data_IF_987165065246
#
_entry.id   IF_987165065246
#
_cell.length_a   1.000
_cell.length_b   1.000
_cell.length_c   1.000
_cell.angle_alpha   90.00
_cell.angle_beta   90.00
_cell.angle_gamma   90.00
#
_symmetry.space_group_name_H-M   'P 1'
#
loop_
_entity.id
_entity.type
_entity.pdbx_description
1 polymer ?
#
# COMPACT_ATOMS: atom_id res chain seq x y z
N UNK A 1 14.13 19.96 7.73
CA UNK A 1 12.74 19.45 7.53
C UNK A 1 13.11 18.28 6.91
N UNK A 2 12.12 17.03 7.63
CA UNK A 2 11.93 15.48 7.05
C UNK A 2 10.94 15.15 5.98
N UNK A 3 11.17 14.86 5.10
CA UNK A 3 10.35 14.12 3.92
C UNK A 3 10.78 12.86 4.00
N UNK A 4 9.52 12.12 3.61
CA UNK A 4 9.20 10.47 2.93
C UNK A 4 8.86 10.54 1.24
N UNK A 5 9.95 10.07 0.74
CA UNK A 5 9.63 9.73 -1.09
C UNK A 5 9.31 8.47 -0.74
N UNK A 6 8.33 8.12 -1.89
CA UNK A 6 7.89 7.01 -2.63
C UNK A 6 8.94 6.78 -3.78
N UNK A 7 9.55 5.93 -4.37
CA UNK A 7 9.87 5.77 -6.05
C UNK A 7 9.32 4.50 -6.42
N UNK A 8 10.14 4.25 -7.57
CA UNK A 8 9.97 2.86 -8.06
C UNK A 8 11.16 1.63 -7.94
N UNK A 9 12.05 2.68 -7.17
CA UNK A 9 13.17 1.66 -6.23
C UNK A 9 12.76 1.79 -4.95
N UNK A 10 11.57 2.09 -4.26
CA UNK A 10 11.53 2.13 -2.72
C UNK A 10 11.56 3.30 -2.17
N UNK A 11 11.67 3.34 -0.92
CA UNK A 11 11.44 4.64 0.08
C UNK A 11 12.74 5.53 0.07
N UNK A 12 12.57 6.51 0.19
CA UNK A 12 13.56 7.85 0.50
C UNK A 12 13.32 8.67 1.80
N UNK A 13 14.25 9.05 2.58
CA UNK A 13 14.10 10.22 3.30
C UNK A 13 14.70 10.84 2.94
N UNK A 14 14.33 12.57 2.74
CA UNK A 14 14.96 13.74 2.63
C UNK A 14 15.52 14.40 3.75
N UNK A 15 16.09 15.31 4.62
CA UNK A 15 16.17 15.51 5.46
C UNK A 15 17.53 16.69 5.49
N UNK A 16 17.00 17.80 4.96
CA UNK A 16 17.96 19.24 5.06
C UNK A 16 19.00 18.89 3.74
N UNK A 17 18.45 18.56 2.57
CA UNK A 17 19.01 18.18 1.54
C UNK A 17 20.17 17.26 1.08
N UNK A 18 19.88 16.52 2.00
CA UNK A 18 20.53 14.77 2.00
C UNK A 18 19.66 13.82 1.79
N UNK A 19 19.69 12.91 0.78
CA UNK A 19 18.83 11.71 0.74
C UNK A 19 19.39 10.99 0.72
N UNK A 20 18.71 9.54 1.62
CA UNK A 20 18.74 7.94 1.94
C UNK A 20 18.16 7.65 1.90
N UNK A 21 17.97 6.38 1.27
CA UNK A 21 17.20 5.39 1.26
C UNK A 21 17.07 4.25 2.03
N UNK A 22 15.74 4.32 2.83
CA UNK A 22 15.15 3.01 3.83
C UNK A 22 14.33 1.91 3.63
N UNK A 23 13.69 1.83 2.09
CA UNK A 23 13.54 0.48 2.19
C UNK A 23 13.11 0.39 0.65
N UNK A 24 14.18 -0.92 0.08
CA UNK A 24 14.22 -1.16 -1.37
C UNK A 24 12.93 -1.98 -1.59
N UNK A 25 12.12 -1.38 -2.61
CA UNK A 25 10.85 -2.21 -2.58
C UNK A 25 10.54 -1.72 -4.17
N UNK A 26 9.60 -2.62 -4.89
CA UNK A 26 9.18 -2.63 -6.34
C UNK A 26 7.77 -1.33 -6.07
N UNK A 27 8.39 -0.76 -7.04
CA UNK A 27 7.12 0.60 -6.78
C UNK A 27 6.33 1.34 -5.75
N UNK A 28 6.66 1.48 -4.90
CA UNK A 28 5.81 2.53 -3.78
C UNK A 28 4.81 3.86 -4.05
N UNK A 29 3.77 3.59 -3.97
CA UNK A 29 2.64 4.18 -4.25
C UNK A 29 1.67 4.15 -3.76
N UNK A 30 1.99 4.50 -2.28
CA UNK A 30 1.09 5.53 -1.45
C UNK A 30 2.05 4.82 -0.27
N UNK A 31 2.17 6.04 0.63
CA UNK A 31 2.69 6.39 2.39
C UNK A 31 1.76 7.67 2.70
N UNK A 32 1.47 6.91 3.66
CA UNK A 32 0.47 6.96 4.45
C UNK A 32 1.04 7.03 6.50
N UNK A 33 0.72 8.40 7.06
CA UNK A 33 0.48 8.03 8.66
C UNK A 33 -1.00 7.70 8.90
N UNK A 34 -1.43 6.53 9.42
CA UNK A 34 -2.41 6.05 10.20
C UNK A 34 -2.22 5.91 11.35
N UNK A 35 -3.04 5.92 12.64
CA UNK A 35 -2.67 5.78 14.01
C UNK A 35 -1.77 5.68 14.56
N UNK A 36 -0.71 6.71 13.96
CA UNK A 36 0.84 6.77 14.82
C UNK A 36 1.68 5.62 13.98
N UNK A 37 0.95 5.16 13.07
CA UNK A 37 2.09 3.91 12.17
C UNK A 37 2.31 4.74 11.08
N UNK A 38 3.35 4.36 10.02
CA UNK A 38 3.71 4.64 8.74
C UNK A 38 3.28 3.13 7.72
N UNK A 39 2.62 3.40 6.98
CA UNK A 39 2.13 2.23 5.87
C UNK A 39 2.88 2.74 4.46
N UNK A 40 3.45 1.93 3.77
CA UNK A 40 3.88 1.91 2.16
C UNK A 40 2.67 0.81 1.75
N UNK A 41 1.92 1.25 0.89
CA UNK A 41 1.59 0.32 -0.03
C UNK A 41 2.52 0.06 -1.78
N UNK A 42 2.96 -1.12 -1.74
CA UNK A 42 4.06 -1.17 -3.03
C UNK A 42 3.39 -2.08 -3.58
N UNK A 43 4.44 -2.30 -4.63
CA UNK A 43 4.51 -3.22 -6.04
C UNK A 43 4.96 -4.99 -5.44
N UNK A 44 4.98 -4.75 -4.22
CA UNK A 44 5.66 -6.53 -3.69
C UNK A 44 4.78 -6.14 -1.82
N UNK A 45 3.70 -5.87 -1.92
CA UNK A 45 2.54 -5.65 -0.97
C UNK A 45 2.74 -4.87 0.21
N UNK A 46 2.12 -4.51 1.40
CA UNK A 46 2.05 -3.63 2.08
C UNK A 46 3.21 -3.86 3.06
N UNK A 47 4.02 -2.66 3.41
CA UNK A 47 5.00 -2.07 4.62
C UNK A 47 3.95 -1.42 5.39
N UNK A 48 4.97 -1.46 6.84
CA UNK A 48 4.35 -1.06 8.15
C UNK A 48 5.79 -0.47 8.69
N UNK A 49 6.11 0.22 9.27
CA UNK A 49 7.00 1.13 9.95
C UNK A 49 6.15 1.97 11.72
N UNK A 50 6.80 1.38 12.46
CA UNK A 50 6.16 1.59 13.94
C UNK A 50 7.32 2.67 14.80
N UNK A 51 8.66 2.89 13.99
CA UNK A 51 9.82 4.01 14.28
C UNK A 51 9.88 4.63 13.32
N UNK A 52 8.71 5.53 12.75
CA UNK A 52 8.76 6.47 12.48
C UNK A 52 9.40 6.26 10.71
N UNK A 53 9.63 5.17 10.51
CA UNK A 53 10.26 4.81 8.99
C UNK A 53 11.75 4.69 9.05
N UNK A 54 12.31 4.38 9.92
CA UNK A 54 13.40 3.65 10.19
C UNK A 54 13.89 2.33 9.79
N UNK A 55 12.35 1.31 10.10
CA UNK A 55 12.47 -0.13 9.60
C UNK A 55 11.41 0.34 9.32
N UNK A 56 11.05 -1.36 8.34
CA UNK A 56 9.46 -1.03 7.23
C UNK A 56 9.79 -3.10 7.24
N UNK A 57 8.64 -3.28 8.13
CA UNK A 57 8.25 -4.82 7.90
C UNK A 57 6.89 -5.04 7.17
N UNK A 58 7.21 -6.30 6.11
CA UNK A 58 5.94 -6.92 5.05
C UNK A 58 4.96 -6.96 6.29
N UNK A 59 3.47 -6.62 5.62
CA UNK A 59 2.68 -7.02 6.66
C UNK A 59 1.34 -7.39 5.66
N UNK A 60 1.85 -8.64 4.92
CA UNK A 60 0.63 -9.10 4.32
C UNK A 60 0.13 -8.25 2.80
N UNK A 61 -0.18 -8.96 1.59
CA UNK A 61 -0.54 -9.20 0.50
C UNK A 61 0.55 -8.86 -0.65
N UNK A 62 1.27 -9.99 -0.24
CA UNK A 62 2.55 -10.38 -0.54
C UNK A 62 1.91 -10.46 -2.18
N UNK A 63 0.99 -11.29 -2.36
CA UNK A 63 0.66 -11.82 -4.29
C UNK A 63 0.15 -9.83 -5.06
N UNK A 64 -0.18 -9.29 -4.23
CA UNK A 64 -0.68 -7.92 -4.33
C UNK A 64 0.03 -6.45 -5.02
N UNK A 65 -0.30 -6.08 -5.91
CA UNK A 65 0.29 -4.37 -6.25
C UNK A 65 -0.84 -3.31 -4.93
N UNK A 66 -0.35 -3.30 -3.73
CA UNK A 66 -1.37 -2.25 -3.24
C UNK A 66 -0.81 -0.69 -3.59
N UNK A 67 -2.28 -0.56 -4.05
CA UNK A 67 -2.15 1.05 -4.32
C UNK A 67 -2.78 2.14 -3.63
N UNK A 68 -3.77 1.33 -2.60
CA UNK A 68 -4.38 2.57 -1.91
C UNK A 68 -4.37 2.01 -0.21
N UNK A 69 -4.08 2.66 1.10
CA UNK A 69 -4.39 2.43 2.32
C UNK A 69 -4.92 3.32 2.90
N UNK A 70 -6.50 3.42 3.69
CA UNK A 70 -6.99 4.30 3.95
C UNK A 70 -7.48 4.02 5.66
N UNK A 71 -7.74 4.35 6.48
CA UNK A 71 -8.52 4.56 7.60
C UNK A 71 -10.07 4.09 7.64
N UNK A 72 -10.20 2.98 8.19
CA UNK A 72 -11.89 3.14 8.24
C UNK A 72 -12.42 3.92 9.81
N UNK A 73 -11.44 3.83 10.82
CA UNK A 73 -11.28 4.42 11.88
C UNK A 73 -11.57 3.06 12.59
N UNK A 74 -11.29 3.38 14.18
CA UNK A 74 -11.54 2.69 15.33
C UNK A 74 -10.29 1.42 15.01
N UNK A 75 -9.01 1.81 14.57
CA UNK A 75 -8.33 0.29 14.04
C UNK A 75 -8.33 -0.57 13.04
N UNK A 76 -9.18 -0.01 12.52
CA UNK A 76 -10.10 -0.87 10.75
C UNK A 76 -9.25 -0.03 9.48
N UNK A 77 -8.55 -0.82 9.01
CA UNK A 77 -8.17 -0.13 7.77
C UNK A 77 -8.56 -1.53 6.37
N UNK A 78 -8.29 -0.58 5.14
CA UNK A 78 -8.55 -0.92 4.18
C UNK A 78 -7.48 -0.52 3.10
N UNK A 79 -7.62 -2.17 2.52
CA UNK A 79 -5.60 -1.63 1.22
C UNK A 79 -6.54 -1.95 0.10
N UNK A 80 -6.68 -1.70 -1.14
CA UNK A 80 -6.87 -1.42 -2.63
C UNK A 80 -5.68 -1.70 -3.33
N UNK A 81 -5.61 -2.97 -4.16
CA UNK A 81 -4.80 -3.86 -4.96
C UNK A 81 -5.09 -3.57 -6.32
N UNK A 82 -4.26 -4.10 -7.09
CA UNK A 82 -4.01 -4.53 -8.35
C UNK A 82 -3.33 -6.14 -8.60
N UNK A 83 -4.54 -7.31 -8.80
CA UNK A 83 -5.33 -6.96 -10.00
C UNK A 83 -6.43 -6.87 -8.55
N UNK A 84 -7.61 -5.72 -9.00
CA UNK A 84 -8.87 -5.39 -8.58
C UNK A 84 -9.51 -6.20 -7.31
N UNK A 85 -9.02 -5.73 -5.91
CA UNK A 85 -9.65 -6.31 -4.71
C UNK A 85 -9.62 -5.25 -3.98
N UNK A 86 -10.63 -5.89 -2.91
CA UNK A 86 -10.43 -4.37 -1.33
C UNK A 86 -10.16 -6.06 -0.56
N UNK A 87 -9.20 -5.76 0.64
CA UNK A 87 -8.69 -6.15 1.74
C UNK A 87 -9.21 -5.26 2.99
N UNK A 88 -9.40 -5.87 4.04
CA UNK A 88 -9.94 -5.15 5.23
C UNK A 88 -9.09 -5.95 6.47
N UNK A 89 -8.42 -5.20 7.27
CA UNK A 89 -7.72 -5.21 8.16
C UNK A 89 -8.44 -4.54 9.49
N UNK A 90 -8.37 -5.41 10.73
CA UNK A 90 -9.50 -5.24 12.10
C UNK A 90 -8.20 -5.04 13.26
N UNK A 91 -6.50 -5.42 13.35
CA UNK A 91 -5.86 -5.11 13.93
C UNK A 91 -4.75 -4.51 13.62
N UNK A 92 -5.17 -3.13 12.70
CA UNK A 92 -4.30 -2.04 12.98
C UNK A 92 -3.24 -1.94 11.34
N UNK A 93 -3.51 -3.06 10.67
CA UNK A 93 -2.76 -3.47 9.35
C UNK A 93 -2.16 -5.33 9.69
N UNK A 94 -2.33 -5.64 10.62
CA UNK A 94 -1.56 -6.66 10.97
C UNK A 94 -1.67 -8.23 10.07
N UNK A 95 -3.02 -8.22 9.97
CA UNK A 95 -3.55 -9.19 9.13
C UNK A 95 -4.70 -8.59 8.14
N UNK A 96 -4.81 -9.37 6.85
CA UNK A 96 -5.50 -8.89 6.33
C UNK A 96 -6.88 -10.27 5.89
N UNK A 97 -8.43 -9.58 5.77
CA UNK A 97 -9.10 -10.23 4.91
C UNK A 97 -9.88 -9.81 3.82
N UNK A 98 -9.64 -10.76 2.86
CA UNK A 98 -10.39 -9.72 1.75
C UNK A 98 -11.71 -9.76 1.95
N UNK A 99 -12.32 -8.55 1.07
CA UNK A 99 -13.62 -7.87 1.52
C UNK A 99 -14.62 -8.78 0.36
N UNK A 100 -14.83 -9.99 0.37
CA UNK A 100 -15.41 -10.61 -1.01
C UNK A 100 -16.97 -10.19 -1.52
N UNK A 101 -17.24 -9.77 -0.70
CA UNK A 101 -18.90 -8.65 -1.34
C UNK A 101 -18.26 -7.73 -2.47
N UNK A 102 -17.43 -7.07 -2.56
CA UNK A 102 -16.37 -6.70 -3.85
C UNK A 102 -16.18 -7.48 -4.77
N UNK A 103 -15.48 -8.38 -4.95
CA UNK A 103 -14.99 -9.31 -5.57
C UNK A 103 -15.97 -10.54 -6.72
N UNK A 104 -16.72 -10.54 -5.37
CA UNK A 104 -18.25 -11.30 -6.14
C UNK A 104 -19.11 -10.84 -6.97
N UNK A 105 -18.92 -9.11 -6.48
CA UNK A 105 -20.13 -8.04 -7.66
C UNK A 105 -19.80 -8.44 -8.88
N UNK A 106 -20.99 -8.93 -10.09
CA UNK A 106 -21.70 -9.92 -10.99
C UNK A 106 -20.49 -8.99 -12.40
N UNK A 107 -20.47 -7.78 -12.01
CA UNK A 107 -19.42 -6.62 -12.90
C UNK A 107 -18.23 -6.50 -12.57
N UNK A 108 -17.36 -7.36 -11.67
CA UNK A 108 -16.02 -6.92 -10.85
C UNK A 108 -15.37 -7.70 -11.87
N UNK A 109 -15.52 -8.81 -12.81
CA UNK A 109 -14.44 -9.15 -14.14
C UNK A 109 -14.30 -8.33 -15.00
N UNK A 110 -15.30 -6.98 -15.33
CA UNK A 110 -15.53 -6.20 -16.22
C UNK A 110 -14.59 -4.61 -15.48
N UNK A 111 -13.96 -5.24 -14.58
CA UNK A 111 -13.30 -3.81 -14.00
C UNK A 111 -11.59 -3.70 -14.09
N UNK A 112 -11.59 -3.01 -15.69
CA UNK A 112 -9.77 -3.07 -15.54
C UNK A 112 -9.79 -1.84 -15.97
N UNK A 113 -8.30 -1.25 -16.04
CA UNK A 113 -8.12 -0.30 -16.65
C UNK A 113 -8.40 -0.46 -17.87
N UNK A 114 -9.26 1.07 -18.75
CA UNK A 114 -9.92 0.67 -19.95
C UNK A 114 -8.75 1.24 -20.85
N UNK A 115 -7.70 0.03 -21.38
CA UNK A 115 -6.99 -0.15 -22.20
C UNK A 115 -7.55 0.17 -23.94
N UNK A 116 -7.71 1.50 -23.97
CA UNK A 116 -7.81 1.87 -25.48
C UNK A 116 -6.61 2.70 -26.44
N UNK A 117 -5.99 2.15 -27.19
CA UNK A 117 -6.20 0.20 -27.95
C UNK A 117 -5.67 -0.11 -26.76
N UNK A 118 -6.45 -1.62 -26.90
CA UNK A 118 -5.54 -2.90 -26.51
C UNK A 118 -3.96 -2.74 -27.26
N UNK A 119 -2.82 -2.94 -26.20
CA UNK A 119 -1.84 -3.61 -26.57
C UNK A 119 -1.46 -4.51 -27.84
N UNK A 120 -0.76 -4.26 -28.58
CA UNK A 120 -0.57 -5.22 -30.15
C UNK A 120 0.03 -6.33 -29.62
#
# INVERSE_FOLDING_TARGET
MRVLAGTSKGIFIINDGTTHQLLESRGVRDLVCLDGRLFAGTGAGLYISDDDGKTWILSGLEDYEVWQIRSGGNGVFYAATQPAALFRSEDGGSSWLEVTSFTEHPEASKWCIPLTPPLP
#
